data_IF_779880333450
#
_entry.id   IF_779880333450
#
_cell.length_a   1.000
_cell.length_b   1.000
_cell.length_c   1.000
_cell.angle_alpha   90.00
_cell.angle_beta   90.00
_cell.angle_gamma   90.00
#
_symmetry.space_group_name_H-M   'P 1'
#
loop_
_entity.id
_entity.type
_entity.pdbx_description
1 polymer ?
#
# COMPACT_ATOMS: atom_id res chain seq x y z
N UNK A 1 -3.35 -13.03 -16.42
CA UNK A 1 -4.24 -12.72 -15.29
C UNK A 1 -5.70 -12.48 -15.57
N UNK A 2 -6.47 -13.18 -15.30
CA UNK A 2 -7.64 -13.35 -15.19
C UNK A 2 -8.34 -12.14 -15.49
N UNK A 3 -8.34 -11.19 -15.58
CA UNK A 3 -9.41 -9.65 -15.54
C UNK A 3 -10.71 -9.53 -14.69
N UNK A 4 -11.19 -10.67 -14.94
CA UNK A 4 -12.80 -10.93 -14.53
C UNK A 4 -12.58 -11.51 -13.02
N UNK A 5 -11.66 -11.96 -12.73
CA UNK A 5 -11.66 -12.45 -11.27
C UNK A 5 -11.32 -11.17 -10.11
N UNK A 6 -11.27 -9.66 -10.68
CA UNK A 6 -11.65 -8.47 -9.65
C UNK A 6 -12.82 -8.23 -9.48
N UNK A 7 -13.08 -7.72 -8.30
CA UNK A 7 -14.87 -7.46 -8.27
C UNK A 7 -15.07 -6.05 -8.43
N UNK A 8 -16.43 -6.34 -9.29
CA UNK A 8 -16.58 -5.18 -9.73
C UNK A 8 -17.68 -4.61 -9.05
N UNK A 9 -17.06 -3.40 -8.23
CA UNK A 9 -17.95 -3.04 -6.97
C UNK A 9 -18.15 -1.35 -7.53
N UNK A 10 -18.05 -1.33 -8.78
CA UNK A 10 -18.89 0.67 -9.14
C UNK A 10 -20.03 -0.27 -10.29
N UNK A 11 -21.26 0.62 -9.61
CA UNK A 11 -22.10 0.66 -11.06
C UNK A 11 -21.68 1.31 -12.02
N UNK A 12 -21.59 -0.07 -13.35
CA UNK A 12 -21.38 0.14 -14.28
C UNK A 12 -21.68 0.93 -15.59
N UNK A 13 -23.06 1.17 -14.82
CA UNK A 13 -24.03 2.39 -15.61
C UNK A 13 -23.48 3.81 -15.36
N UNK A 14 -23.17 4.06 -14.59
CA UNK A 14 -23.40 5.36 -14.05
C UNK A 14 -21.75 5.44 -14.29
N UNK A 15 -20.70 4.84 -13.92
CA UNK A 15 -19.05 5.24 -14.06
C UNK A 15 -18.45 4.37 -15.23
N UNK A 16 -19.18 3.31 -16.25
CA UNK A 16 -18.55 2.05 -16.72
C UNK A 16 -17.23 1.24 -16.02
N UNK A 17 -16.69 0.34 -16.89
CA UNK A 17 -16.29 -0.43 -16.69
C UNK A 17 -14.62 0.09 -16.47
N UNK A 18 -14.17 -0.32 -15.39
CA UNK A 18 -12.29 0.27 -15.55
C UNK A 18 -11.48 -1.06 -14.44
N UNK A 19 -10.44 -1.30 -14.64
CA UNK A 19 -9.60 -1.79 -13.58
C UNK A 19 -8.69 -0.70 -12.62
N UNK A 20 -8.14 -1.62 -11.99
CA UNK A 20 -7.59 -0.75 -10.95
C UNK A 20 -6.33 -0.20 -11.48
N UNK A 21 -5.82 -0.41 -12.63
CA UNK A 21 -4.92 -0.05 -13.08
C UNK A 21 -5.06 1.17 -13.83
N UNK A 22 -6.48 1.11 -14.26
CA UNK A 22 -6.94 2.53 -15.28
C UNK A 22 -7.28 3.69 -14.12
N UNK A 23 -7.78 3.25 -12.71
CA UNK A 23 -7.51 4.39 -11.91
C UNK A 23 -6.45 4.83 -11.03
N UNK A 24 -5.48 4.58 -11.15
CA UNK A 24 -4.32 4.72 -11.07
C UNK A 24 -3.52 5.64 -12.37
N UNK A 25 -3.54 5.19 -13.27
CA UNK A 25 -3.21 6.21 -14.76
C UNK A 25 -4.29 7.23 -14.80
N UNK A 26 -5.53 7.65 -13.93
CA UNK A 26 -6.12 8.42 -13.99
C UNK A 26 -5.86 9.25 -12.87
N UNK A 27 -5.78 9.12 -12.10
CA UNK A 27 -4.92 9.69 -11.00
C UNK A 27 -3.77 10.80 -11.70
N UNK A 28 -2.78 9.85 -12.07
CA UNK A 28 -1.13 10.26 -12.86
C UNK A 28 -2.00 11.32 -13.50
N UNK A 29 -2.67 11.50 -14.69
CA UNK A 29 -3.28 12.76 -15.63
C UNK A 29 -3.90 13.10 -14.74
N UNK A 30 -5.24 13.16 -13.55
CA UNK A 30 -5.52 14.16 -13.42
C UNK A 30 -4.25 15.35 -12.37
N UNK A 31 -3.24 14.60 -11.76
CA UNK A 31 -2.40 14.96 -10.50
C UNK A 31 -0.98 15.70 -11.54
N UNK A 32 -1.08 15.49 -12.95
CA UNK A 32 -0.18 15.81 -13.30
C UNK A 32 1.26 14.75 -13.20
N UNK A 33 1.45 13.53 -12.60
CA UNK A 33 1.98 12.67 -12.39
C UNK A 33 2.95 12.45 -12.85
N UNK A 34 4.05 12.04 -13.74
CA UNK A 34 4.78 11.39 -15.07
C UNK A 34 5.20 9.98 -14.30
N UNK A 35 5.76 9.17 -15.82
CA UNK A 35 6.20 7.78 -15.51
C UNK A 35 7.25 8.05 -15.04
N UNK A 36 8.04 9.25 -15.35
CA UNK A 36 9.48 9.12 -14.19
C UNK A 36 9.41 9.50 -12.74
N UNK A 37 8.50 10.00 -12.29
CA UNK A 37 7.93 10.55 -10.70
C UNK A 37 7.31 8.74 -10.41
N UNK A 38 6.81 8.25 -11.01
CA UNK A 38 6.55 6.68 -10.82
C UNK A 38 7.49 5.74 -10.77
N UNK A 39 8.37 5.55 -11.55
CA UNK A 39 9.82 4.87 -11.62
C UNK A 39 10.45 5.23 -10.47
N UNK A 40 10.98 6.79 -10.23
CA UNK A 40 11.84 6.99 -9.04
C UNK A 40 11.05 6.55 -7.97
N UNK A 41 10.26 6.74 -7.52
CA UNK A 41 9.14 6.44 -6.43
C UNK A 41 9.27 5.19 -5.80
N UNK A 42 9.41 4.15 -7.07
CA UNK A 42 8.80 2.76 -6.68
C UNK A 42 10.89 1.93 -6.82
N UNK A 43 11.40 2.81 -7.44
CA UNK A 43 12.87 2.20 -6.97
C UNK A 43 13.69 2.60 -5.26
N UNK A 44 13.24 3.89 -5.21
CA UNK A 44 13.45 3.66 -3.79
C UNK A 44 12.68 2.90 -2.86
N UNK A 45 11.61 2.93 -3.28
CA UNK A 45 10.83 1.79 -2.47
C UNK A 45 11.36 0.48 -2.40
N UNK A 46 11.57 0.13 -3.52
CA UNK A 46 12.80 -1.21 -3.65
C UNK A 46 14.12 -1.01 -3.00
N UNK A 47 14.42 0.03 -2.63
CA UNK A 47 15.77 -0.05 -2.18
C UNK A 47 15.88 0.09 -0.61
N UNK A 48 14.38 0.73 -0.23
CA UNK A 48 14.37 0.79 1.62
C UNK A 48 13.79 -0.67 1.54
N UNK A 49 13.26 -1.69 1.09
CA UNK A 49 12.30 -2.94 1.28
C UNK A 49 13.96 -3.65 1.40
N UNK A 50 14.92 -3.65 -0.04
CA UNK A 50 15.74 -4.36 0.27
C UNK A 50 17.15 -3.87 1.64
N UNK A 51 17.02 -2.85 2.13
CA UNK A 51 17.73 -2.60 3.35
C UNK A 51 17.39 -2.70 4.33
N UNK A 52 16.07 -3.07 4.51
CA UNK A 52 15.58 -3.14 5.78
C UNK A 52 15.34 -4.96 5.87
N UNK A 53 15.60 -5.53 4.88
CA UNK A 53 15.40 -7.16 5.09
C UNK A 53 17.21 -7.48 5.40
N UNK A 54 17.77 -6.96 4.51
CA UNK A 54 19.38 -7.39 5.00
C UNK A 54 19.55 -6.78 6.26
N UNK A 55 19.32 -5.42 6.94
CA UNK A 55 19.22 -5.21 8.27
C UNK A 55 18.57 -5.99 9.23
N UNK A 56 17.63 -7.43 9.12
CA UNK A 56 17.18 -8.12 9.59
C UNK A 56 16.08 -7.00 10.40
N UNK A 57 15.75 -5.84 9.98
CA UNK A 57 14.52 -5.03 9.98
C UNK A 57 13.18 -5.90 10.12
N UNK A 58 12.97 -6.60 9.21
CA UNK A 58 11.35 -7.28 9.46
C UNK A 58 11.35 -8.78 10.46
N UNK A 59 12.74 -9.07 10.85
CA UNK A 59 12.93 -10.18 11.89
C UNK A 59 11.64 -10.70 13.02
N UNK A 60 11.62 -9.16 13.35
CA UNK A 60 10.57 -9.00 15.08
C UNK A 60 9.07 -9.00 14.17
N UNK A 61 8.82 -9.20 12.86
CA UNK A 61 7.67 -8.84 12.46
C UNK A 61 6.62 -10.03 11.53
N UNK A 62 7.76 -10.98 10.92
CA UNK A 62 7.83 -11.76 10.28
C UNK A 62 7.76 -13.19 11.54
N UNK A 63 6.06 -13.80 11.09
CA UNK A 63 6.32 -15.26 11.52
C UNK A 63 6.44 -16.26 10.35
N UNK A 64 7.57 -17.03 10.78
CA UNK A 64 7.99 -18.33 9.91
C UNK A 64 6.88 -19.07 9.46
N UNK A 65 6.58 -19.66 8.64
CA UNK A 65 6.11 -20.44 7.93
C UNK A 65 6.24 -21.34 7.43
N UNK A 66 6.55 -22.76 8.31
CA UNK A 66 6.96 -24.13 7.55
C UNK A 66 6.01 -24.53 6.98
N UNK A 67 7.12 -25.15 5.26
CA UNK A 67 6.09 -26.01 4.23
C UNK A 67 7.17 -27.30 4.54
N UNK A 68 6.19 -28.23 4.78
CA UNK A 68 6.14 -29.06 4.48
C UNK A 68 6.53 -30.34 3.09
N UNK A 69 7.63 -30.79 2.81
CA UNK A 69 8.06 -31.23 1.84
C UNK A 69 8.14 -32.98 1.86
N UNK A 70 7.24 -33.23 0.55
CA UNK A 70 7.25 -34.92 0.94
C UNK A 70 8.77 -35.79 0.87
N UNK A 71 9.94 -34.98 1.03
CA UNK A 71 11.04 -36.36 0.75
C UNK A 71 12.12 -35.36 0.95
N UNK A 72 12.32 -34.40 1.44
CA UNK A 72 12.64 -33.16 1.75
C UNK A 72 12.58 -32.93 3.24
N UNK A 73 13.66 -31.74 3.78
CA UNK A 73 13.51 -30.75 4.94
C UNK A 73 12.33 -29.87 4.61
N UNK A 74 11.64 -29.51 5.52
CA UNK A 74 10.78 -28.62 5.56
C UNK A 74 11.25 -26.93 4.73
N UNK A 75 10.63 -26.26 3.88
CA UNK A 75 11.07 -25.06 3.24
C UNK A 75 10.34 -24.22 4.91
N UNK A 76 11.62 -23.39 5.44
CA UNK A 76 10.73 -22.47 6.57
C UNK A 76 10.90 -21.25 5.22
N UNK A 77 9.87 -20.79 5.53
CA UNK A 77 9.52 -18.86 4.81
C UNK A 77 9.62 -18.32 5.46
N UNK A 78 10.54 -16.77 5.78
CA UNK A 78 10.48 -16.07 6.70
C UNK A 78 11.00 -15.05 5.86
N UNK A 79 11.43 -14.83 4.85
CA UNK A 79 11.40 -13.79 3.91
C UNK A 79 10.72 -13.27 2.63
N UNK A 80 10.57 -11.93 2.79
CA UNK A 80 9.44 -11.35 1.52
C UNK A 80 10.57 -11.78 0.38
N UNK A 81 9.81 -12.30 -0.56
CA UNK A 81 10.74 -12.85 -2.09
C UNK A 81 10.18 -11.66 -3.04
N UNK A 82 9.57 -10.63 -2.82
CA UNK A 82 8.98 -9.41 -3.92
C UNK A 82 9.65 -8.36 -4.15
N UNK A 83 10.64 -7.88 -3.02
CA UNK A 83 11.75 -6.99 -3.38
C UNK A 83 12.44 -6.93 -4.66
N UNK A 84 12.77 -6.42 -5.46
CA UNK A 84 14.02 -7.04 -6.20
C UNK A 84 15.28 -5.75 -6.38
N UNK A 85 16.08 -6.93 -6.12
CA UNK A 85 17.43 -6.40 -5.69
C UNK A 85 18.31 -5.69 -6.95
N UNK A 86 17.50 -6.41 -7.75
CA UNK A 86 18.62 -5.70 -8.65
C UNK A 86 18.11 -4.73 -9.97
N UNK A 87 16.91 -4.16 -9.46
CA UNK A 87 16.09 -3.10 -10.30
C UNK A 87 16.98 -1.65 -10.36
N UNK A 88 16.52 -0.86 -11.31
CA UNK A 88 17.81 0.53 -11.61
C UNK A 88 16.52 0.89 -12.41
N UNK A 89 16.40 2.74 -12.93
CA UNK A 89 15.85 3.22 -13.89
C UNK A 89 16.07 3.11 -15.20
N UNK A 90 17.37 2.16 -15.55
CA UNK A 90 17.17 1.79 -16.65
C UNK A 90 16.47 0.55 -17.26
N UNK A 91 16.66 -0.61 -16.44
CA UNK A 91 15.60 -1.83 -16.23
C UNK A 91 13.66 -1.13 -16.16
N UNK A 92 13.77 -0.48 -15.40
CA UNK A 92 12.41 -0.03 -15.50
C UNK A 92 11.56 0.86 -16.55
N UNK A 93 12.60 1.98 -16.89
CA UNK A 93 12.27 2.79 -17.92
C UNK A 93 12.28 1.38 -19.57
N UNK A 94 12.82 0.67 -19.57
CA UNK A 94 12.21 -0.61 -20.79
C UNK A 94 11.17 -1.06 -20.38
N UNK A 95 10.31 -1.13 -19.26
CA UNK A 95 8.87 -1.75 -18.85
C UNK A 95 7.91 -1.48 -20.03
N UNK A 96 6.93 -1.87 -20.45
CA UNK A 96 6.09 -1.17 -21.03
C UNK A 96 4.87 -0.79 -20.29
N UNK A 97 4.51 0.25 -20.69
CA UNK A 97 2.73 0.97 -19.49
C UNK A 97 1.75 -0.19 -19.89
N UNK A 98 1.07 -0.85 -19.19
CA UNK A 98 -0.18 -1.81 -18.92
C UNK A 98 -0.95 -1.21 -19.84
N UNK A 99 -1.20 0.18 -20.21
CA UNK A 99 -2.52 0.46 -21.14
C UNK A 99 -1.18 1.40 -21.56
N UNK A 100 -1.67 1.63 -23.17
CA UNK A 100 -0.95 2.83 -23.81
C UNK A 100 -0.27 3.99 -23.62
N UNK A 101 -1.62 4.56 -23.49
CA UNK A 101 -1.48 5.99 -22.93
C UNK A 101 -1.39 6.45 -20.83
N UNK A 102 -0.84 5.21 -19.96
CA UNK A 102 -0.87 5.28 -19.35
C UNK A 102 0.75 5.15 -18.95
N UNK A 103 0.77 5.05 -17.40
CA UNK A 103 2.38 5.65 -16.68
C UNK A 103 3.02 4.26 -15.87
N UNK A 104 1.71 3.59 -15.38
CA UNK A 104 1.07 2.44 -14.98
C UNK A 104 2.50 0.62 -15.52
N UNK A 105 3.74 0.35 -14.73
CA UNK A 105 3.94 -0.55 -15.45
C UNK A 105 4.38 -1.89 -14.37
N UNK A 106 4.58 -2.83 -14.79
CA UNK A 106 5.28 -4.08 -13.94
C UNK A 106 5.58 -3.70 -12.66
N UNK A 107 6.74 -2.15 -12.96
CA UNK A 107 7.79 -2.23 -12.42
C UNK A 107 7.30 -0.89 -11.22
N UNK A 108 6.25 -0.41 -11.47
CA UNK A 108 5.66 0.62 -10.35
C UNK A 108 4.44 0.10 -10.16
N UNK A 109 4.40 -0.81 -10.05
CA UNK A 109 2.59 -1.18 -9.44
C UNK A 109 2.64 -2.80 -8.40
N UNK A 110 2.30 -2.46 -7.19
CA UNK A 110 1.98 -3.57 -6.44
C UNK A 110 1.34 -5.00 -6.96
N UNK A 111 2.61 -6.22 -6.57
CA UNK A 111 2.19 -7.24 -6.74
C UNK A 111 0.96 -7.58 -5.81
N UNK A 112 0.41 -8.99 -6.62
CA UNK A 112 -0.81 -9.64 -5.96
C UNK A 112 0.33 -11.01 -5.46
N UNK A 113 -0.08 -10.88 -3.86
CA UNK A 113 0.95 -11.86 -2.91
C UNK A 113 -0.17 -12.20 -2.26
N UNK A 114 0.51 -13.43 -1.36
CA UNK A 114 -0.17 -13.52 -0.26
C UNK A 114 0.50 -13.46 1.12
N UNK A 115 -0.31 -13.45 2.06
CA UNK A 115 -0.32 -12.24 2.93
C UNK A 115 -1.26 -12.36 4.25
N UNK A 116 -0.72 -12.34 5.71
CA UNK A 116 -1.72 -12.31 6.56
C UNK A 116 -1.08 -11.71 7.56
N UNK A 117 -1.79 -10.67 8.11
CA UNK A 117 -1.69 -10.52 10.02
C UNK A 117 -2.83 -10.79 10.74
N UNK A 118 -2.35 -10.30 11.88
CA UNK A 118 -3.36 -10.17 13.42
C UNK A 118 -2.83 -9.39 14.26
N UNK A 119 -3.77 -8.86 14.24
CA UNK A 119 -3.80 -7.41 15.81
C UNK A 119 -4.68 -7.64 16.95
N UNK A 120 -4.61 -7.83 18.18
CA UNK A 120 -5.22 -7.89 19.07
C UNK A 120 -5.86 -6.74 19.71
N UNK A 121 -7.12 -6.20 19.99
CA UNK A 121 -7.84 -5.09 19.84
C UNK A 121 -8.83 -5.18 21.15
N UNK A 122 -8.68 -4.14 22.19
CA UNK A 122 -9.54 -4.05 23.68
C UNK A 122 -9.44 -2.95 24.08
N UNK A 123 -10.73 -2.65 24.94
CA UNK A 123 -10.47 -1.62 25.75
C UNK A 123 -8.45 -1.20 26.48
N UNK A 124 -8.57 -0.17 27.14
CA UNK A 124 -7.64 0.31 27.89
C UNK A 124 -7.90 -0.41 29.12
N UNK A 125 -9.40 -0.51 29.64
CA UNK A 125 -8.98 -0.93 31.10
C UNK A 125 -8.93 -2.40 30.86
N UNK A 126 -9.48 -3.02 29.82
CA UNK A 126 -9.32 -4.63 30.00
C UNK A 126 -7.63 -5.35 29.89
N UNK A 127 -7.03 -4.49 29.25
CA UNK A 127 -5.57 -4.40 28.90
C UNK A 127 -4.74 -4.18 30.22
N UNK A 128 -5.22 -3.38 30.59
CA UNK A 128 -5.21 -3.44 32.58
C UNK A 128 -5.11 -4.81 33.41
N UNK A 129 -6.70 -4.74 33.43
CA UNK A 129 -7.43 -5.61 34.52
C UNK A 129 -6.45 -7.29 33.81
N UNK A 130 -5.49 -7.85 32.39
CA UNK A 130 -5.08 -8.65 31.84
C UNK A 130 -3.57 -8.21 31.77
N UNK A 131 -3.39 -7.55 32.33
CA UNK A 131 -1.48 -6.85 32.65
C UNK A 131 -0.97 -7.13 31.53
N UNK A 132 -1.44 -6.56 30.52
CA UNK A 132 -1.04 -6.02 29.18
C UNK A 132 -0.84 -5.06 28.93
N UNK A 133 0.88 -4.94 28.48
CA UNK A 133 0.91 -3.62 27.94
C UNK A 133 0.56 -3.20 26.18
N UNK A 134 -0.08 -2.43 26.25
CA UNK A 134 -0.42 -1.53 24.81
C UNK A 134 0.43 -1.02 24.08
N UNK A 135 0.37 -1.45 22.71
CA UNK A 135 1.59 -0.68 22.24
C UNK A 135 1.21 0.33 21.24
N UNK A 136 0.11 0.96 20.92
CA UNK A 136 -0.92 1.84 20.69
C UNK A 136 -1.98 2.15 21.06
N UNK A 137 -2.49 3.52 21.19
CA UNK A 137 -3.88 3.46 21.30
C UNK A 137 -4.48 4.01 20.10
N UNK A 138 -5.96 3.64 19.41
CA UNK A 138 -6.71 4.02 18.62
C UNK A 138 -6.89 5.19 18.77
N UNK A 139 -6.93 6.63 18.67
CA UNK A 139 -7.59 8.08 18.98
C UNK A 139 -8.55 8.15 18.34
N UNK A 140 -8.73 7.74 16.51
CA UNK A 140 -9.78 8.49 15.99
C UNK A 140 -9.95 7.14 14.61
N UNK A 141 -10.95 6.99 13.58
CA UNK A 141 -11.13 6.46 12.15
C UNK A 141 -12.07 7.45 11.67
N UNK A 142 -11.08 7.28 10.44
CA UNK A 142 -12.50 8.13 9.23
C UNK A 142 -12.73 7.46 8.19
N UNK A 143 -13.94 6.87 7.36
CA UNK A 143 -13.73 6.51 5.79
C UNK A 143 -14.52 7.77 5.16
N UNK A 144 -14.19 8.10 4.09
CA UNK A 144 -14.86 8.26 2.76
C UNK A 144 -15.00 7.77 1.54
N UNK A 145 -16.24 7.93 1.15
CA UNK A 145 -16.81 8.22 -0.72
C UNK A 145 -15.69 8.53 -1.56
N UNK A 146 -15.06 8.22 -2.63
CA UNK A 146 -14.59 9.17 -3.77
C UNK A 146 -15.38 8.83 -4.88
N UNK A 147 -15.11 9.61 -6.58
CA UNK A 147 -14.91 9.24 -7.64
C UNK A 147 -14.12 7.99 -7.78
N UNK A 148 -15.35 6.44 -8.25
CA UNK A 148 -14.31 5.49 -8.22
C UNK A 148 -13.44 5.17 -9.43
N UNK A 149 -13.29 6.12 -9.88
CA UNK A 149 -12.25 6.56 -11.65
C UNK A 149 -11.15 6.81 -10.93
N UNK A 150 -11.53 7.49 -9.90
CA UNK A 150 -9.74 8.19 -8.90
C UNK A 150 -9.59 7.38 -7.72
N UNK A 151 -10.14 6.00 -7.55
CA UNK A 151 -10.28 5.27 -5.85
C UNK A 151 -8.93 5.68 -5.28
N UNK A 152 -7.91 5.74 -5.91
CA UNK A 152 -6.43 5.97 -5.13
C UNK A 152 -6.76 7.37 -4.31
N UNK A 153 -7.31 8.34 -4.57
CA UNK A 153 -7.06 9.24 -3.56
C UNK A 153 -8.31 9.40 -2.69
N UNK A 154 -8.82 8.20 -2.32
CA UNK A 154 -9.95 7.54 -0.76
C UNK A 154 -9.15 8.20 0.53
N UNK A 155 -7.80 8.30 0.37
CA UNK A 155 -6.90 8.39 1.18
C UNK A 155 -6.89 10.05 1.69
N UNK A 156 -7.09 10.94 0.67
CA UNK A 156 -7.14 12.16 0.82
C UNK A 156 -7.97 12.70 1.70
N UNK A 157 -9.48 12.34 0.68
CA UNK A 157 -10.58 12.43 1.50
C UNK A 157 -10.75 11.94 2.93
N UNK A 158 -10.61 10.62 3.08
CA UNK A 158 -10.56 10.16 4.65
C UNK A 158 -9.99 11.14 5.41
N UNK A 159 -8.46 11.05 5.12
CA UNK A 159 -7.81 12.37 6.03
C UNK A 159 -8.34 13.44 6.65
N UNK A 160 -9.21 14.05 5.21
CA UNK A 160 -9.40 15.97 5.56
C UNK A 160 -10.65 15.19 6.43
N UNK A 161 -11.29 14.18 6.46
CA UNK A 161 -12.65 14.00 7.69
C UNK A 161 -11.89 13.66 8.78
N UNK A 162 -11.07 12.79 8.89
CA UNK A 162 -10.63 12.77 9.95
C UNK A 162 -9.93 14.03 10.80
N UNK A 163 -9.33 14.89 10.17
CA UNK A 163 -8.59 15.83 10.70
C UNK A 163 -9.66 16.65 11.19
N UNK A 164 -10.48 17.19 10.28
CA UNK A 164 -12.15 17.88 10.96
C UNK A 164 -12.09 17.34 12.70
N UNK A 165 -12.44 15.73 12.32
CA UNK A 165 -12.93 15.38 13.82
C UNK A 165 -11.53 15.57 14.63
N UNK A 166 -10.85 16.10 14.35
CA UNK A 166 -9.46 15.71 15.37
C UNK A 166 -9.38 17.18 16.00
N UNK A 167 -10.23 18.21 15.23
CA UNK A 167 -9.37 19.60 15.33
C UNK A 167 -10.29 20.22 17.08
N UNK A 168 -11.21 19.08 17.71
CA UNK A 168 -11.49 19.85 19.11
C UNK A 168 -10.50 19.15 19.95
N UNK A 169 -9.43 18.22 19.56
CA UNK A 169 -8.14 18.04 19.99
C UNK A 169 -7.13 18.70 19.78
N UNK A 170 -7.28 19.44 19.17
CA UNK A 170 -5.67 20.50 18.50
C UNK A 170 -4.82 19.61 18.23
N UNK A 171 -5.22 18.81 17.33
CA UNK A 171 -4.36 17.65 16.37
C UNK A 171 -3.99 18.38 15.06
N UNK A 172 -3.05 18.65 14.55
CA UNK A 172 -3.09 19.18 13.42
C UNK A 172 -2.23 18.09 12.47
N UNK A 173 -2.11 17.77 11.11
CA UNK A 173 -1.71 16.50 10.13
C UNK A 173 0.23 16.84 10.29
N UNK A 174 0.90 18.44 10.55
CA UNK A 174 2.04 18.56 11.00
C UNK A 174 2.30 17.51 12.86
N UNK A 175 1.48 16.98 13.40
CA UNK A 175 1.73 16.79 14.62
C UNK A 175 1.94 15.40 14.71
N UNK A 176 1.72 14.70 12.93
CA UNK A 176 1.79 12.90 13.32
C UNK A 176 3.41 12.64 12.69
N UNK A 177 3.70 12.34 13.36
CA UNK A 177 5.52 11.67 12.94
C UNK A 177 5.63 10.92 12.24
N UNK A 178 4.78 10.02 11.83
CA UNK A 178 4.72 8.98 11.17
C UNK A 178 3.14 8.92 9.97
N UNK A 179 3.58 8.61 8.77
CA UNK A 179 2.21 8.13 8.36
C UNK A 179 2.30 7.29 7.12
N UNK A 180 1.67 6.05 7.26
CA UNK A 180 1.65 4.77 6.54
C UNK A 180 0.58 5.02 5.59
N UNK A 181 0.68 4.68 4.65
CA UNK A 181 -0.06 4.30 2.98
C UNK A 181 0.43 3.29 2.32
N UNK A 182 -0.49 2.25 2.09
CA UNK A 182 -0.36 1.04 0.92
C UNK A 182 0.12 1.62 0.18
N UNK A 183 1.50 1.66 -0.73
CA UNK A 183 2.02 1.74 -2.38
C UNK A 183 1.14 0.74 -3.06
N UNK A 184 -0.34 0.69 -3.44
CA UNK A 184 -0.78 0.23 -4.38
C UNK A 184 -0.44 0.25 -5.46
N UNK A 185 -0.17 1.87 -6.34
CA UNK A 185 0.27 2.25 -7.00
C UNK A 185 1.64 3.24 -7.23
N UNK A 186 2.82 3.55 -7.76
CA UNK A 186 3.73 4.61 -7.85
C UNK A 186 2.79 5.72 -8.04
N UNK A 187 2.29 5.93 -8.94
CA UNK A 187 0.87 7.05 -9.05
C UNK A 187 0.27 8.10 -7.97
N UNK A 188 -0.33 6.85 -7.34
CA UNK A 188 -0.97 7.06 -6.10
C UNK A 188 -0.32 7.86 -4.87
N UNK A 189 0.54 7.11 -4.69
CA UNK A 189 1.49 7.60 -3.43
C UNK A 189 2.34 9.02 -4.00
N UNK A 190 2.90 9.10 -5.15
CA UNK A 190 2.98 9.84 -5.97
C UNK A 190 2.05 11.11 -5.42
N UNK A 191 0.75 11.31 -5.75
CA UNK A 191 -0.28 12.05 -6.53
C UNK A 191 -0.88 12.41 -4.58
N UNK A 192 -0.75 11.54 -3.58
CA UNK A 192 -0.85 12.13 -2.35
C UNK A 192 0.25 12.76 -1.63
N UNK A 193 1.49 12.99 -1.83
CA UNK A 193 2.37 13.59 -1.65
C UNK A 193 2.94 15.00 -2.05
N UNK A 194 1.87 15.26 -2.78
CA UNK A 194 1.33 16.46 -3.79
C UNK A 194 0.55 17.45 -2.61
#
# INVERSE_FOLDING_TARGET
PNTESQPKSQPADIYGTFTMIQTADNVAKQFGVTREDCDQFALESQHRAVAAIDSGRFKDEIVPVVIPQRKKDPIVFDTDEYPKRDTNLEKMAKLKPIFADGVTTAGNASGRNDGASALVLMSADKAKELGLKPIARIIAGAAAGVDPRIMGMGPVAATRKLMKALEPKGLKLEDFGLVEINEAFAAQSVALSL
#
